data_IF_770251807353
#
_entry.id   IF_770251807353
#
_cell.length_a   1.000
_cell.length_b   1.000
_cell.length_c   1.000
_cell.angle_alpha   90.00
_cell.angle_beta   90.00
_cell.angle_gamma   90.00
#
_symmetry.space_group_name_H-M   'P 1'
#
loop_
_entity.id
_entity.type
_entity.pdbx_description
1 polymer ?
#
# COMPACT_ATOMS: atom_id res chain seq x y z
N UNK A 1 -3.17 2.53 18.68
CA UNK A 1 -2.29 2.74 17.56
C UNK A 1 -1.24 3.34 17.28
N UNK A 2 -1.92 4.80 17.49
CA UNK A 2 -1.42 6.37 16.94
C UNK A 2 -0.98 6.94 18.70
N UNK A 3 -2.26 6.77 19.61
CA UNK A 3 -1.41 7.09 21.20
C UNK A 3 -0.32 6.22 21.39
N UNK A 4 -0.48 5.10 20.87
CA UNK A 4 0.54 4.34 21.52
C UNK A 4 2.22 4.12 21.05
N UNK A 5 1.96 4.90 19.76
CA UNK A 5 3.50 5.33 19.53
C UNK A 5 3.63 6.84 19.81
N UNK A 6 3.21 7.03 20.58
CA UNK A 6 3.60 8.44 20.57
C UNK A 6 4.22 8.25 22.19
N UNK A 7 3.55 7.46 23.01
CA UNK A 7 4.00 6.96 24.56
C UNK A 7 5.38 6.18 24.01
N UNK A 8 5.23 4.85 23.26
CA UNK A 8 6.60 4.93 23.03
C UNK A 8 7.79 5.16 23.11
N UNK A 9 7.62 6.85 21.97
CA UNK A 9 8.76 7.84 21.70
C UNK A 9 8.80 8.41 22.91
N UNK A 10 7.61 8.88 23.96
CA UNK A 10 8.25 9.55 24.80
C UNK A 10 8.25 8.90 26.51
N UNK A 11 8.64 7.64 26.35
CA UNK A 11 8.63 7.06 27.50
C UNK A 11 10.38 6.74 27.20
N UNK A 12 11.24 6.73 27.95
CA UNK A 12 12.52 6.45 28.28
C UNK A 12 13.12 5.59 26.79
N UNK A 13 14.15 6.41 26.19
CA UNK A 13 14.07 5.57 24.91
C UNK A 13 15.04 4.23 24.77
N UNK A 14 14.43 3.31 24.82
CA UNK A 14 15.23 2.15 24.82
C UNK A 14 15.27 1.60 23.22
N UNK A 15 16.19 0.93 22.78
CA UNK A 15 16.56 0.67 21.59
C UNK A 15 15.40 -0.02 20.82
N UNK A 16 14.17 -0.14 21.39
CA UNK A 16 12.81 -0.57 20.74
C UNK A 16 11.33 0.18 20.60
N UNK A 17 11.84 1.11 21.56
CA UNK A 17 10.79 2.54 21.13
C UNK A 17 10.11 2.92 19.55
N UNK A 18 11.75 3.37 18.75
CA UNK A 18 11.19 3.22 17.28
C UNK A 18 10.94 2.57 16.35
N UNK A 19 10.98 1.41 16.28
CA UNK A 19 10.51 0.42 15.62
C UNK A 19 9.32 0.12 16.27
N UNK A 20 8.63 0.00 17.75
CA UNK A 20 7.37 0.11 18.18
C UNK A 20 6.27 0.88 17.34
N UNK A 21 7.10 2.35 17.54
CA UNK A 21 6.18 2.99 17.20
C UNK A 21 5.81 2.75 15.79
N UNK A 22 6.84 2.52 15.27
CA UNK A 22 6.70 2.43 13.68
C UNK A 22 5.47 1.36 13.21
N UNK A 23 5.57 0.05 13.83
CA UNK A 23 4.97 -0.74 13.73
C UNK A 23 3.46 -0.33 14.14
N UNK A 24 3.21 0.50 15.14
CA UNK A 24 2.26 0.87 15.68
C UNK A 24 1.85 1.88 14.44
N UNK A 25 2.05 2.54 13.55
CA UNK A 25 1.51 3.76 12.97
C UNK A 25 1.09 2.67 11.25
N UNK A 26 1.98 1.66 11.09
CA UNK A 26 1.95 0.54 9.96
C UNK A 26 0.65 0.06 10.15
N UNK A 27 0.28 -0.31 11.71
CA UNK A 27 -0.59 -0.75 12.08
C UNK A 27 -2.06 0.05 11.80
N UNK A 28 -1.99 1.33 11.83
CA UNK A 28 -2.71 2.40 11.71
C UNK A 28 -3.46 2.54 10.61
N UNK A 29 -2.59 2.24 9.42
CA UNK A 29 -2.73 2.52 8.17
C UNK A 29 -2.94 1.28 7.20
N UNK A 30 -2.96 0.36 7.62
CA UNK A 30 -3.21 -0.95 7.38
C UNK A 30 -4.87 -1.23 7.38
N UNK A 31 -5.25 -0.29 8.82
CA UNK A 31 -6.86 -0.79 9.49
C UNK A 31 -7.64 0.54 9.13
N UNK A 32 -7.20 1.83 8.39
CA UNK A 32 -7.56 2.66 8.93
C UNK A 32 -9.03 2.52 7.63
N UNK A 33 -8.64 1.91 6.31
CA UNK A 33 -9.85 1.58 5.76
C UNK A 33 -11.06 0.95 6.08
N UNK A 34 -10.44 -0.20 6.84
CA UNK A 34 -11.70 -0.54 7.72
C UNK A 34 -12.79 -0.40 8.59
N UNK A 35 -12.21 0.69 8.65
CA UNK A 35 -13.01 1.89 9.96
C UNK A 35 -14.16 2.76 9.09
N UNK A 36 -14.02 2.66 7.61
CA UNK A 36 -14.75 3.53 6.67
C UNK A 36 -15.93 2.46 5.79
N UNK A 37 -16.10 1.29 6.26
CA UNK A 37 -17.15 0.29 5.71
C UNK A 37 -16.45 0.62 4.27
N UNK A 38 -15.18 0.49 3.94
CA UNK A 38 -14.64 -0.01 2.51
C UNK A 38 -14.83 -1.77 2.70
N UNK A 39 -15.73 -2.15 1.35
CA UNK A 39 -15.71 -3.81 1.18
C UNK A 39 -14.36 -4.02 0.43
N UNK A 40 -13.31 -4.28 1.62
CA UNK A 40 -12.07 -4.76 0.99
C UNK A 40 -12.43 -6.32 0.57
N UNK A 41 -12.01 -6.62 -0.62
CA UNK A 41 -12.11 -7.64 -1.21
C UNK A 41 -11.16 -9.04 -0.57
N UNK A 42 -12.16 -9.85 -0.14
CA UNK A 42 -11.57 -10.96 0.81
C UNK A 42 -10.30 -11.28 -0.12
N UNK A 43 -9.16 -11.56 0.23
CA UNK A 43 -8.42 -12.15 -0.88
C UNK A 43 -8.53 -13.87 0.08
N UNK A 44 -9.50 -14.64 -0.46
CA UNK A 44 -9.77 -15.53 -0.57
C UNK A 44 -8.37 -16.62 -0.68
N UNK A 45 -7.83 -16.27 -2.11
CA UNK A 45 -6.72 -16.90 -1.91
C UNK A 45 -4.87 -15.89 -2.19
N UNK A 46 -4.32 -16.26 -1.27
CA UNK A 46 -2.83 -15.50 -0.73
C UNK A 46 -1.64 -15.69 -2.00
N UNK A 47 -1.18 -14.90 -2.34
CA UNK A 47 0.16 -14.90 -2.79
C UNK A 47 1.16 -16.23 -2.46
N UNK A 48 1.00 -16.56 -1.09
CA UNK A 48 1.67 -17.60 -1.22
C UNK A 48 1.27 -19.53 -1.62
N UNK A 49 -0.05 -19.07 -1.80
CA UNK A 49 -0.76 -20.84 -2.19
C UNK A 49 -0.30 -20.50 -4.05
N UNK A 50 -0.59 -18.80 -4.31
CA UNK A 50 -0.61 -19.10 -5.68
C UNK A 50 0.78 -19.59 -6.31
N UNK A 51 2.24 -19.05 -5.39
CA UNK A 51 3.73 -19.23 -5.57
C UNK A 51 3.77 -20.84 -5.45
N UNK A 52 2.77 -21.03 -4.41
CA UNK A 52 3.34 -22.78 -4.38
C UNK A 52 2.61 -23.57 -5.42
N UNK A 53 1.57 -23.29 -6.08
CA UNK A 53 0.91 -24.03 -6.70
C UNK A 53 1.66 -24.20 -8.19
N UNK A 54 2.65 -22.68 -8.57
CA UNK A 54 3.89 -22.83 -9.60
C UNK A 54 5.14 -23.32 -9.26
N UNK A 55 5.73 -23.57 -8.19
CA UNK A 55 6.56 -23.93 -7.31
C UNK A 55 6.34 -25.77 -7.90
N UNK A 56 5.15 -26.04 -7.26
CA UNK A 56 4.80 -27.66 -7.74
C UNK A 56 4.46 -27.97 -9.39
N UNK A 57 4.07 -27.22 -10.21
CA UNK A 57 4.51 -27.05 -11.05
C UNK A 57 5.56 -27.62 -11.84
N UNK A 58 6.29 -26.37 -11.61
CA UNK A 58 7.85 -26.69 -11.69
C UNK A 58 8.74 -27.74 -10.95
N UNK A 59 8.07 -28.08 -10.26
CA UNK A 59 8.59 -29.35 -9.54
C UNK A 59 8.75 -30.53 -9.98
N UNK A 60 7.67 -30.72 -10.38
CA UNK A 60 6.90 -31.80 -11.81
C UNK A 60 7.67 -31.68 -13.42
N UNK A 61 8.09 -30.46 -13.72
CA UNK A 61 8.44 -30.33 -14.91
C UNK A 61 10.67 -30.56 -14.27
N UNK A 62 10.90 -30.72 -13.85
CA UNK A 62 11.92 -30.34 -13.26
C UNK A 62 12.14 -32.00 -12.77
N UNK A 63 11.52 -32.95 -12.36
CA UNK A 63 11.65 -34.07 -11.75
C UNK A 63 11.67 -35.16 -13.07
N UNK A 64 11.17 -34.18 -14.12
CA UNK A 64 11.27 -35.18 -15.80
C UNK A 64 12.76 -34.74 -16.62
N UNK A 65 12.95 -33.74 -16.47
CA UNK A 65 14.00 -32.89 -17.39
C UNK A 65 15.12 -32.89 -16.76
N UNK A 66 15.14 -32.94 -15.51
CA UNK A 66 16.56 -32.78 -14.71
C UNK A 66 16.50 -31.10 -14.60
N UNK A 67 17.50 -30.22 -13.58
CA UNK A 67 17.94 -29.39 -13.38
C UNK A 67 19.15 -29.24 -14.22
N UNK A 68 19.05 -28.04 -15.35
CA UNK A 68 20.25 -27.41 -16.47
C UNK A 68 21.02 -28.79 -17.10
N UNK A 69 20.34 -29.54 -17.76
CA UNK A 69 20.92 -30.54 -18.88
C UNK A 69 19.67 -31.38 -19.45
N UNK A 70 20.04 -31.30 -20.89
CA UNK A 70 19.24 -31.62 -22.05
C UNK A 70 17.50 -31.33 -21.36
N UNK A 71 17.22 -29.59 -21.72
CA UNK A 71 15.59 -29.30 -22.43
C UNK A 71 15.52 -30.31 -23.66
N UNK A 72 14.29 -30.72 -23.96
CA UNK A 72 13.69 -31.25 -24.92
C UNK A 72 13.84 -30.80 -26.00
N UNK A 73 14.38 -31.16 -26.88
CA UNK A 73 14.18 -29.81 -28.42
C UNK A 73 12.83 -29.87 -28.73
N UNK A 74 11.93 -30.71 -28.46
CA UNK A 74 10.05 -30.55 -28.95
C UNK A 74 9.81 -30.18 -26.80
N UNK A 75 8.75 -29.28 -27.48
CA UNK A 75 8.06 -28.89 -26.15
C UNK A 75 6.89 -30.29 -26.03
N UNK A 76 6.41 -30.62 -24.88
CA UNK A 76 6.13 -31.66 -24.24
C UNK A 76 4.44 -31.26 -23.67
N UNK A 77 3.87 -32.69 -22.79
CA UNK A 77 2.43 -31.78 -22.16
C UNK A 77 2.83 -31.49 -20.79
N UNK A 78 4.08 -31.46 -20.16
CA UNK A 78 4.45 -31.02 -19.00
C UNK A 78 4.95 -29.46 -19.25
N UNK A 79 5.75 -29.25 -20.04
CA UNK A 79 6.53 -27.63 -20.77
C UNK A 79 4.55 -27.56 -21.06
N UNK A 80 3.84 -27.96 -21.56
CA UNK A 80 2.64 -27.10 -21.72
C UNK A 80 1.81 -26.40 -20.28
N UNK A 81 1.39 -27.62 -19.76
CA UNK A 81 0.84 -27.78 -18.28
C UNK A 81 2.03 -26.23 -17.42
N UNK A 82 3.28 -26.39 -17.18
CA UNK A 82 3.88 -25.46 -16.42
C UNK A 82 3.86 -24.01 -17.03
N UNK A 83 3.59 -23.94 -18.38
CA UNK A 83 2.99 -22.74 -19.56
C UNK A 83 1.93 -21.75 -19.05
N UNK A 84 0.86 -22.86 -19.05
CA UNK A 84 -0.19 -23.02 -18.56
C UNK A 84 0.06 -22.08 -17.18
N UNK A 85 -0.02 -22.86 -16.29
CA UNK A 85 -0.24 -22.70 -14.91
C UNK A 85 0.55 -21.19 -14.45
N UNK A 86 2.11 -21.04 -15.32
CA UNK A 86 2.92 -19.59 -15.53
C UNK A 86 1.58 -18.73 -15.94
N UNK A 87 1.31 -18.51 -17.06
CA UNK A 87 0.11 -18.14 -17.83
C UNK A 87 -1.29 -17.54 -16.70
N UNK A 88 -1.55 -18.42 -15.97
CA UNK A 88 -2.86 -18.35 -15.01
C UNK A 88 -2.53 -17.45 -13.64
N UNK A 89 -1.00 -17.72 -13.36
CA UNK A 89 -0.76 -17.26 -12.66
C UNK A 89 -0.34 -15.62 -12.88
N UNK A 90 0.50 -15.49 -13.83
CA UNK A 90 0.58 -14.13 -13.89
C UNK A 90 -0.65 -13.06 -14.73
N UNK A 91 -1.74 -14.02 -15.64
CA UNK A 91 -3.17 -13.41 -15.25
C UNK A 91 -3.65 -13.12 -14.46
N UNK A 92 -3.50 -14.13 -12.98
CA UNK A 92 -3.98 -13.95 -11.77
C UNK A 92 -3.47 -12.68 -11.13
N UNK A 93 -2.62 -12.82 -11.43
CA UNK A 93 -1.36 -11.53 -10.65
C UNK A 93 -1.48 -10.15 -11.27
N UNK A 94 -1.71 -10.05 -12.74
CA UNK A 94 -2.44 -8.89 -12.93
C UNK A 94 -3.48 -8.02 -12.59
N UNK A 95 -4.64 -9.15 -12.22
CA UNK A 95 -5.97 -9.18 -12.11
C UNK A 95 -6.16 -8.84 -10.41
N UNK A 96 -5.15 -9.25 -10.01
CA UNK A 96 -5.19 -9.58 -8.31
C UNK A 96 -4.06 -8.80 -7.52
N UNK A 97 -3.31 -8.73 -8.22
CA UNK A 97 -2.00 -7.73 -7.82
C UNK A 97 -2.57 -5.94 -8.01
N UNK A 98 -3.52 -5.32 -8.97
CA UNK A 98 -3.93 -4.51 -9.59
C UNK A 98 -4.32 -3.65 -7.96
N UNK A 99 -4.17 -2.59 -6.59
CA UNK A 99 -2.63 -2.85 -6.90
C UNK A 99 -2.68 -1.86 -5.43
N UNK A 100 -1.29 -2.13 -4.34
CA UNK A 100 -2.02 -0.95 -3.06
C UNK A 100 -2.06 0.51 -3.22
N UNK A 101 -1.57 0.64 -4.04
CA UNK A 101 -2.20 2.16 -4.88
C UNK A 101 -3.69 2.42 -5.35
N UNK A 102 -4.37 1.45 -5.78
CA UNK A 102 -5.51 1.59 -6.35
C UNK A 102 -6.76 1.34 -4.89
N UNK A 103 -5.89 0.59 -3.77
CA UNK A 103 -6.65 0.36 -2.92
C UNK A 103 -6.36 1.73 -1.79
N UNK A 104 -5.24 2.37 -1.66
CA UNK A 104 -4.95 3.44 -1.24
C UNK A 104 -6.06 4.49 -1.89
N UNK A 105 -5.81 4.47 -3.13
CA UNK A 105 -6.79 5.28 -3.72
C UNK A 105 -8.11 5.19 -3.46
N UNK A 106 -8.87 4.57 -3.25
CA UNK A 106 -10.31 4.17 -3.13
C UNK A 106 -10.41 4.65 -2.01
N UNK A 107 -9.51 4.50 -0.61
CA UNK A 107 -9.55 5.00 0.53
C UNK A 107 -9.27 6.26 1.08
N UNK A 108 -8.05 7.17 0.19
CA UNK A 108 -8.22 8.74 -0.29
C UNK A 108 -9.33 9.30 -0.68
N UNK A 109 -10.15 9.13 -1.67
CA UNK A 109 -11.47 9.19 -2.21
C UNK A 109 -12.94 9.03 -1.12
N UNK A 110 -12.70 7.96 -0.50
CA UNK A 110 -13.95 7.76 0.48
C UNK A 110 -13.33 9.12 1.93
N UNK A 111 -12.00 8.57 2.34
CA UNK A 111 -12.04 10.30 3.38
C UNK A 111 -12.04 11.33 2.28
N UNK A 112 -11.45 11.68 1.71
CA UNK A 112 -12.29 13.13 0.88
C UNK A 112 -13.56 13.67 1.07
N UNK A 113 -14.13 13.71 2.14
CA UNK A 113 -15.55 14.14 2.56
C UNK A 113 -15.76 15.30 1.64
N UNK A 114 -15.21 15.80 0.67
CA UNK A 114 -15.57 16.85 -0.57
C UNK A 114 -16.46 16.59 -1.37
N UNK A 115 -16.25 15.38 -2.08
CA UNK A 115 -16.73 14.53 -3.26
C UNK A 115 -16.47 15.03 -4.47
N UNK A 116 -15.36 15.97 -4.51
CA UNK A 116 -14.47 16.11 -5.67
C UNK A 116 -13.23 14.78 -5.94
N UNK A 117 -13.78 14.69 -7.44
CA UNK A 117 -12.52 13.82 -7.72
C UNK A 117 -11.48 14.59 -8.01
N UNK A 118 -10.07 14.40 -7.18
CA UNK A 118 -8.84 15.16 -7.14
C UNK A 118 -8.22 14.96 -8.59
N UNK A 119 -7.44 16.06 -9.58
CA UNK A 119 -6.80 16.16 -10.48
C UNK A 119 -6.05 14.49 -10.51
N UNK A 120 -5.73 13.61 -11.65
CA UNK A 120 -5.00 12.37 -11.57
C UNK A 120 -3.71 12.50 -10.73
N UNK A 121 -3.42 13.49 -11.31
CA UNK A 121 -1.66 13.79 -10.92
C UNK A 121 -1.65 14.17 -9.44
N UNK A 122 -2.57 14.70 -9.02
CA UNK A 122 -2.75 14.96 -7.39
C UNK A 122 -3.06 13.90 -6.48
N UNK A 123 -3.85 12.76 -6.93
CA UNK A 123 -4.31 11.76 -6.76
C UNK A 123 -3.19 10.77 -6.74
N UNK A 124 -2.42 11.01 -7.86
CA UNK A 124 -1.65 9.83 -7.60
C UNK A 124 0.11 10.36 -7.11
N UNK A 125 0.02 11.91 -6.51
CA UNK A 125 1.08 12.28 -5.99
C UNK A 125 0.46 11.82 -4.33
N UNK A 126 -0.30 11.76 -4.37
CA UNK A 126 -0.86 11.60 -2.59
C UNK A 126 -1.19 10.33 -2.08
N UNK A 127 -1.27 9.23 -3.36
CA UNK A 127 -0.55 7.62 -3.33
C UNK A 127 0.56 7.15 -3.20
N UNK A 128 1.52 8.12 -4.04
CA UNK A 128 2.88 7.80 -3.80
C UNK A 128 3.29 8.15 -2.18
N UNK A 129 3.00 9.18 -1.64
CA UNK A 129 3.35 9.82 -0.63
C UNK A 129 2.80 8.94 0.21
N UNK A 130 1.67 8.36 0.56
CA UNK A 130 0.84 6.83 1.53
C UNK A 130 2.12 5.80 1.71
N UNK A 131 2.08 5.26 0.03
CA UNK A 131 3.29 4.25 0.00
C UNK A 131 4.60 4.56 0.66
N UNK A 132 4.83 6.28 0.16
CA UNK A 132 6.78 6.08 0.96
C UNK A 132 6.06 5.80 1.90
N UNK A 133 5.38 6.70 3.00
CA UNK A 133 5.42 6.53 4.48
C UNK A 133 4.97 5.42 5.08
N UNK A 134 4.60 4.25 4.49
CA UNK A 134 3.72 2.83 4.57
C UNK A 134 5.31 1.87 4.26
N UNK A 135 5.74 2.08 3.41
CA UNK A 135 7.38 1.70 3.24
C UNK A 135 7.98 2.40 4.78
N UNK A 136 8.40 3.21 4.97
CA UNK A 136 9.15 3.89 5.91
C UNK A 136 8.61 3.19 6.94
N UNK A 137 7.96 2.90 7.83
CA UNK A 137 7.46 2.74 8.54
C UNK A 137 7.46 0.88 8.83
N UNK A 138 7.20 0.24 7.68
CA UNK A 138 7.46 -1.21 7.84
C UNK A 138 9.08 -1.34 7.59
N UNK A 139 9.46 -0.47 6.68
CA UNK A 139 11.29 -1.00 7.11
C UNK A 139 12.33 -0.72 8.54
N UNK A 140 11.73 0.31 9.02
CA UNK A 140 11.74 1.02 10.41
C UNK A 140 11.26 -0.41 11.57
N UNK A 141 9.79 -0.78 11.35
CA UNK A 141 9.76 -1.82 12.19
C UNK A 141 10.45 -3.13 12.06
N UNK A 142 10.94 -3.42 11.16
CA UNK A 142 11.57 -4.54 10.67
C UNK A 142 12.92 -4.89 10.65
N UNK A 143 13.36 -3.70 12.02
CA UNK A 143 14.90 -3.42 11.79
C UNK A 143 15.65 -3.28 10.22
N UNK A 144 15.38 -3.24 9.17
CA UNK A 144 15.50 -3.28 7.88
C UNK A 144 16.38 -1.30 7.54
N UNK A 145 15.85 -0.57 8.42
CA UNK A 145 16.09 0.91 8.43
C UNK A 145 16.44 0.97 9.58
N UNK A 146 17.72 1.74 10.08
CA UNK A 146 17.61 2.75 11.59
C UNK A 146 17.49 4.14 10.69
N UNK A 147 16.46 4.66 11.91
CA UNK A 147 15.92 5.42 12.22
C UNK A 147 16.11 6.17 13.50
N UNK A 148 16.31 7.70 13.57
CA UNK A 148 16.17 8.43 15.16
C UNK A 148 14.79 8.88 15.64
N UNK A 149 14.69 8.85 16.83
CA UNK A 149 12.81 9.31 17.25
C UNK A 149 12.87 10.74 16.18
N UNK A 150 13.87 11.49 15.76
CA UNK A 150 13.05 13.17 15.36
C UNK A 150 12.81 12.45 13.85
N UNK A 151 13.25 11.41 13.22
CA UNK A 151 13.53 11.10 11.50
C UNK A 151 11.60 10.70 12.07
N UNK A 152 11.63 9.44 12.72
CA UNK A 152 10.20 9.07 13.35
C UNK A 152 9.04 10.04 13.14
N UNK A 153 9.17 10.99 14.30
CA UNK A 153 8.27 12.08 14.22
C UNK A 153 7.85 12.81 12.89
N UNK A 154 8.73 13.32 12.37
CA UNK A 154 8.74 14.03 10.97
C UNK A 154 7.98 13.30 10.00
N UNK A 155 7.66 11.63 9.71
CA UNK A 155 7.66 11.10 9.27
C UNK A 155 6.37 10.62 9.94
N UNK A 156 5.73 10.21 11.32
CA UNK A 156 4.49 10.79 11.88
C UNK A 156 3.43 12.53 11.37
N UNK A 157 4.38 13.23 11.15
CA UNK A 157 3.49 14.28 11.29
C UNK A 157 3.06 14.15 9.73
N UNK A 158 4.05 13.89 8.48
CA UNK A 158 3.76 13.78 7.66
C UNK A 158 2.43 13.34 7.32
N UNK A 159 2.37 11.81 7.61
CA UNK A 159 0.94 10.86 7.16
C UNK A 159 -0.19 11.40 8.61
N UNK A 160 0.37 13.04 9.58
CA UNK A 160 -1.02 13.61 10.24
C UNK A 160 -1.32 14.35 9.28
N UNK A 161 -0.64 14.98 8.36
CA UNK A 161 -0.78 16.21 7.57
C UNK A 161 -1.69 15.58 6.52
N UNK A 162 -1.47 14.41 6.06
CA UNK A 162 -1.89 13.86 4.79
C UNK A 162 -2.93 13.32 5.38
N UNK A 163 -3.72 13.11 6.94
CA UNK A 163 -4.91 12.58 7.09
C UNK A 163 -6.05 13.74 6.94
N UNK A 164 -5.35 15.06 7.89
CA UNK A 164 -5.99 16.12 7.81
C UNK A 164 -6.72 16.59 6.84
N UNK A 165 -5.65 16.71 5.58
CA UNK A 165 -5.77 17.40 4.28
C UNK A 165 -7.22 16.16 3.92
N UNK A 166 -7.23 14.85 4.07
CA UNK A 166 -8.27 13.98 3.29
C UNK A 166 -9.06 14.49 4.54
N UNK A 167 -9.73 14.66 5.98
CA UNK A 167 -10.80 14.33 6.55
C UNK A 167 -11.31 16.29 6.66
N UNK A 168 -10.48 17.37 6.52
CA UNK A 168 -11.05 18.44 6.35
C UNK A 168 -10.78 18.71 5.31
N UNK A 169 -12.00 19.42 4.41
CA UNK A 169 -11.81 19.54 3.20
C UNK A 169 -11.00 21.28 2.92
N UNK A 170 -9.77 21.42 2.78
CA UNK A 170 -9.44 22.60 2.70
C UNK A 170 -10.79 23.62 2.28
N UNK A 171 -11.01 24.72 3.00
CA UNK A 171 -11.87 25.90 2.84
C UNK A 171 -11.23 26.65 1.39
N UNK A 172 -11.16 25.99 0.65
CA UNK A 172 -10.78 26.49 -1.05
C UNK A 172 -12.73 26.49 -2.12
N UNK A 173 -13.27 26.33 -0.91
CA UNK A 173 -15.10 26.62 -1.67
C UNK A 173 -15.36 27.97 -1.00
N UNK A 174 -14.73 28.95 -1.26
CA UNK A 174 -15.31 30.66 -1.89
C UNK A 174 -14.77 31.35 -2.84
N UNK A 175 -14.15 30.37 -3.95
CA UNK A 175 -13.41 31.51 -4.98
C UNK A 175 -14.78 31.82 -5.39
N UNK A 176 -15.96 31.27 -5.37
CA UNK A 176 -17.61 31.77 -6.10
C UNK A 176 -17.51 32.76 -5.06
N UNK A 177 -17.58 33.05 -3.92
CA UNK A 177 -17.44 34.30 -3.03
C UNK A 177 -17.09 35.45 -3.19
N UNK A 178 -15.78 35.11 -3.65
CA UNK A 178 -14.60 35.79 -3.83
C UNK A 178 -14.78 36.62 -5.13
N UNK A 179 -15.32 35.70 -6.10
CA UNK A 179 -15.60 36.41 -7.50
C UNK A 179 -16.74 36.97 -7.40
N UNK A 180 -17.75 36.53 -6.56
CA UNK A 180 -19.33 37.42 -6.43
C UNK A 180 -19.00 38.81 -5.67
N UNK A 181 -18.05 39.00 -4.70
CA UNK A 181 -17.72 40.35 -4.46
C UNK A 181 -16.55 40.93 -5.11
N UNK A 182 -15.85 40.26 -5.89
CA UNK A 182 -15.03 41.69 -7.21
C UNK A 182 -16.04 41.87 -8.23
N UNK A 183 -17.17 41.36 -8.34
CA UNK A 183 -18.19 41.36 -9.42
C UNK A 183 -19.02 42.23 -9.16
N UNK A 184 -19.42 42.35 -8.18
CA UNK A 184 -20.61 43.33 -7.04
C UNK A 184 -19.90 44.55 -6.59
N UNK A 185 -18.33 44.47 -7.30
CA UNK A 185 -16.73 46.00 -6.78
C UNK A 185 -16.96 46.94 -8.26
N UNK A 186 -17.54 46.40 -9.21
CA UNK A 186 -17.61 46.78 -10.48
C UNK A 186 -18.55 47.29 -11.61
#
# INVERSE_FOLDING_TARGET
MYLGAYQALSRHPDADCVPQACHSMRELMTRLPASFDVPMPEHKLTLKEKVRNLQDSWKKLVEKHGNGGDWPSQVDGRICAFLDAANTFFEWLLQHLPKRKDETRSVIRLMDGSGQQLPPALEDEQVDQWERLRQFFVSVSHHGKQASVEDTLKQISILESLLIAWLLPAPYEDYAVIDKLIGEGA
#
